data_IF_267415438033
#
_entry.id   IF_267415438033
#
_cell.length_a   1.000
_cell.length_b   1.000
_cell.length_c   1.000
_cell.angle_alpha   90.00
_cell.angle_beta   90.00
_cell.angle_gamma   90.00
#
_symmetry.space_group_name_H-M   'P 1'
#
loop_
_entity.id
_entity.type
_entity.pdbx_description
1 polymer ?
#
# COMPACT_ATOMS: atom_id res chain seq x y z
N UNK A 1 -22.07 13.04 -16.01
CA UNK A 1 -21.09 12.78 -15.34
C UNK A 1 -20.03 13.49 -15.99
N UNK A 2 -20.08 13.22 -17.26
CA UNK A 2 -18.77 13.11 -17.89
C UNK A 2 -18.33 14.63 -18.47
N UNK A 3 -19.29 15.16 -18.42
CA UNK A 3 -19.44 17.15 -18.92
C UNK A 3 -18.41 17.19 -17.15
N UNK A 4 -18.98 16.79 -16.20
CA UNK A 4 -18.04 17.16 -14.82
C UNK A 4 -16.88 16.99 -14.35
N UNK A 5 -16.48 15.77 -15.57
CA UNK A 5 -15.47 14.94 -15.52
C UNK A 5 -14.02 15.84 -16.43
N UNK A 6 -15.07 16.70 -17.48
CA UNK A 6 -14.38 17.18 -18.50
C UNK A 6 -13.79 19.05 -17.61
N UNK A 7 -14.97 19.23 -17.22
CA UNK A 7 -15.06 20.31 -16.64
C UNK A 7 -13.91 20.55 -15.27
N UNK A 8 -13.58 19.69 -14.57
CA UNK A 8 -12.57 19.09 -13.47
C UNK A 8 -11.29 19.05 -14.54
N UNK A 9 -11.10 18.01 -15.42
CA UNK A 9 -9.59 18.09 -16.04
C UNK A 9 -9.30 19.31 -16.53
N UNK A 10 -10.24 20.12 -17.41
CA UNK A 10 -9.69 21.76 -18.00
C UNK A 10 -9.73 22.55 -16.78
N UNK A 11 -10.68 22.48 -15.40
CA UNK A 11 -9.50 23.59 -14.52
C UNK A 11 -8.45 22.95 -13.89
N UNK A 12 -7.88 21.72 -14.35
CA UNK A 12 -6.39 21.30 -13.85
C UNK A 12 -6.22 20.34 -13.13
N UNK A 13 -7.12 19.56 -12.96
CA UNK A 13 -7.47 18.18 -12.43
C UNK A 13 -6.18 16.74 -13.69
N UNK A 14 -5.45 16.04 -12.99
CA UNK A 14 -4.53 15.44 -13.64
C UNK A 14 -5.14 14.03 -14.60
N UNK A 15 -6.39 14.28 -14.07
CA UNK A 15 -7.78 13.15 -14.93
C UNK A 15 -8.46 12.48 -13.86
N UNK A 16 -8.96 11.19 -13.65
CA UNK A 16 -10.25 10.69 -13.29
C UNK A 16 -9.94 9.43 -12.40
N UNK A 17 -9.90 9.21 -11.89
CA UNK A 17 -10.00 8.16 -10.57
C UNK A 17 -11.26 7.20 -9.93
N UNK A 18 -11.45 5.95 -10.42
CA UNK A 18 -12.56 5.06 -10.57
C UNK A 18 -12.22 3.92 -9.55
N UNK A 19 -12.65 3.20 -8.81
CA UNK A 19 -12.78 2.03 -7.72
C UNK A 19 -13.68 0.88 -7.65
N UNK A 20 -13.41 -0.66 -8.74
CA UNK A 20 -14.55 -1.05 -8.90
C UNK A 20 -14.18 -2.30 -7.26
N UNK A 21 -13.75 -2.21 -6.19
CA UNK A 21 -12.96 -3.08 -5.02
C UNK A 21 -14.55 -3.11 -4.09
N UNK A 22 -14.85 -4.55 -3.48
CA UNK A 22 -15.45 -4.90 -2.55
C UNK A 22 -15.31 -4.18 -1.22
N UNK A 23 -13.65 -3.87 -0.99
CA UNK A 23 -13.14 -3.92 0.26
C UNK A 23 -13.51 -2.55 0.41
N UNK A 24 -14.18 -1.67 0.21
CA UNK A 24 -14.80 -0.19 0.56
C UNK A 24 -15.75 -0.01 0.53
N UNK A 25 -16.39 -0.13 2.01
CA UNK A 25 -17.29 0.31 2.64
C UNK A 25 -17.78 1.55 3.56
N UNK A 26 -18.87 2.06 4.09
CA UNK A 26 -18.88 2.79 4.99
C UNK A 26 -18.97 2.12 6.05
N UNK A 27 -19.34 2.81 7.38
CA UNK A 27 -19.87 2.27 8.69
C UNK A 27 -20.32 1.14 8.66
N UNK A 28 -21.97 1.62 7.59
CA UNK A 28 -22.99 0.67 8.14
C UNK A 28 -22.60 -0.79 6.95
N UNK A 29 -21.37 -0.67 6.53
CA UNK A 29 -21.06 -1.89 5.44
C UNK A 29 -22.01 -1.34 4.04
N UNK A 30 -22.20 -0.54 3.91
CA UNK A 30 -22.38 -0.21 2.25
C UNK A 30 -21.53 -0.19 1.63
N UNK A 31 -21.49 -0.17 -0.04
CA UNK A 31 -20.34 -0.03 -0.64
C UNK A 31 -20.39 1.39 -1.18
N UNK A 32 -19.06 2.13 -1.38
CA UNK A 32 -18.68 3.41 -2.18
C UNK A 32 -19.53 3.54 -3.40
N UNK A 33 -19.68 4.73 -3.55
CA UNK A 33 -20.33 5.02 -4.72
C UNK A 33 -19.09 4.56 -5.90
N UNK A 34 -19.18 4.23 -7.19
CA UNK A 34 -18.00 3.50 -8.25
C UNK A 34 -18.00 2.29 -7.79
N UNK A 35 -18.07 1.31 -7.16
CA UNK A 35 -18.26 -0.04 -6.74
C UNK A 35 -18.53 -1.18 -7.76
N UNK A 36 -19.80 -0.32 -8.03
CA UNK A 36 -20.56 -0.86 -9.18
C UNK A 36 -20.75 -0.40 -10.47
N UNK A 37 -19.72 0.95 -10.89
CA UNK A 37 -19.90 1.50 -12.27
C UNK A 37 -19.77 0.32 -13.17
N UNK A 38 -20.98 0.22 -14.27
CA UNK A 38 -20.61 -0.11 -15.45
C UNK A 38 -19.79 0.21 -16.36
N UNK A 39 -19.58 -1.10 -17.49
CA UNK A 39 -18.36 -0.62 -18.77
C UNK A 39 -18.60 0.71 -19.15
N UNK A 40 -19.96 0.88 -19.48
CA UNK A 40 -20.58 1.92 -20.80
C UNK A 40 -20.41 3.00 -19.59
N UNK A 41 -20.58 3.17 -18.27
CA UNK A 41 -20.46 4.30 -17.24
C UNK A 41 -19.17 5.12 -17.44
N UNK A 42 -17.94 3.83 -17.27
CA UNK A 42 -16.36 4.70 -17.31
C UNK A 42 -16.24 4.56 -18.62
N UNK A 43 -16.96 4.02 -19.54
CA UNK A 43 -16.24 4.75 -21.00
C UNK A 43 -16.40 5.97 -21.06
N UNK A 44 -17.96 6.51 -20.77
CA UNK A 44 -18.48 7.36 -20.89
C UNK A 44 -18.04 9.14 -20.52
N UNK A 45 -17.23 8.36 -19.01
CA UNK A 45 -15.69 9.52 -18.14
C UNK A 45 -14.68 9.36 -18.45
N UNK A 46 -13.98 8.39 -19.22
CA UNK A 46 -12.98 8.33 -20.12
C UNK A 46 -13.48 9.19 -21.22
N UNK A 47 -14.25 9.11 -22.69
CA UNK A 47 -14.58 9.66 -23.56
C UNK A 47 -14.94 11.23 -22.97
N UNK A 48 -15.06 11.37 -21.69
CA UNK A 48 -15.35 13.01 -20.91
C UNK A 48 -13.91 14.01 -21.30
N UNK A 49 -12.90 13.05 -21.05
CA UNK A 49 -11.57 13.53 -21.14
C UNK A 49 -10.25 12.96 -22.73
N UNK A 50 -11.32 12.68 -23.43
CA UNK A 50 -10.27 12.52 -24.43
C UNK A 50 -10.35 13.94 -25.52
N UNK A 51 -9.28 13.75 -25.94
CA UNK A 51 -8.03 14.66 -26.14
C UNK A 51 -7.81 15.96 -25.21
N UNK A 52 -7.80 15.69 -24.32
CA UNK A 52 -7.13 16.78 -23.36
C UNK A 52 -6.03 15.94 -22.79
N UNK A 53 -5.16 16.38 -23.25
CA UNK A 53 -3.19 16.05 -23.21
C UNK A 53 -3.22 15.59 -21.61
N UNK A 54 -2.57 14.42 -22.03
CA UNK A 54 -1.84 14.25 -20.13
C UNK A 54 -2.53 13.90 -19.18
N UNK A 55 -4.09 13.69 -19.78
CA UNK A 55 -4.86 13.26 -18.81
C UNK A 55 -4.75 11.68 -18.30
N UNK A 56 -4.76 11.12 -17.05
CA UNK A 56 -4.97 9.64 -16.82
C UNK A 56 -5.96 9.46 -16.36
N UNK A 57 -6.94 7.83 -16.97
CA UNK A 57 -7.44 7.59 -15.87
C UNK A 57 -7.22 6.74 -15.08
N UNK A 58 -7.15 6.06 -13.73
CA UNK A 58 -6.98 5.64 -13.25
C UNK A 58 -7.72 4.42 -12.76
N UNK A 59 -7.89 3.05 -12.55
CA UNK A 59 -9.00 2.63 -12.26
C UNK A 59 -8.42 1.42 -11.06
N UNK A 60 -8.95 1.05 -9.87
CA UNK A 60 -8.94 0.13 -9.04
C UNK A 60 -9.68 -0.95 -9.70
N UNK A 61 -9.22 -2.02 -9.12
CA UNK A 61 -10.34 -3.16 -9.70
C UNK A 61 -10.28 -4.63 -9.28
N UNK A 62 -11.17 -5.77 -8.79
CA UNK A 62 -10.78 -6.78 -8.15
C UNK A 62 -11.17 -7.55 -9.29
N UNK A 63 -11.19 -6.89 -10.58
CA UNK A 63 -11.65 -7.95 -11.41
C UNK A 63 -10.92 -8.14 -12.37
N UNK A 64 -9.05 -7.12 -12.04
CA UNK A 64 -7.86 -7.10 -12.75
C UNK A 64 -7.59 -9.13 -13.18
N UNK A 65 -8.09 -9.68 -12.04
CA UNK A 65 -7.60 -11.10 -12.45
C UNK A 65 -8.65 -11.63 -13.71
N UNK A 66 -9.91 -11.19 -14.25
CA UNK A 66 -10.29 -11.37 -15.20
C UNK A 66 -9.95 -11.59 -16.62
N UNK A 67 -10.23 -12.08 -17.63
CA UNK A 67 -9.28 -11.74 -18.90
C UNK A 67 -10.82 -10.91 -20.02
N UNK A 68 -11.94 -10.67 -19.00
CA UNK A 68 -12.85 -9.73 -19.82
C UNK A 68 -12.77 -8.44 -19.16
N UNK A 69 -12.46 -7.89 -17.70
CA UNK A 69 -11.95 -6.57 -17.40
C UNK A 69 -10.73 -6.14 -18.57
N UNK A 70 -9.84 -7.02 -18.62
CA UNK A 70 -8.29 -7.15 -19.62
C UNK A 70 -8.69 -6.26 -20.60
N UNK A 71 -10.30 -7.22 -21.35
CA UNK A 71 -10.53 -6.60 -23.11
C UNK A 71 -11.16 -5.89 -22.70
N UNK A 72 -11.67 -5.12 -22.16
CA UNK A 72 -12.36 -4.11 -21.55
C UNK A 72 -11.16 -2.53 -21.24
N UNK A 73 -10.23 -3.09 -20.69
CA UNK A 73 -9.11 -1.99 -20.07
C UNK A 73 -8.98 -1.79 -21.70
N UNK A 74 -8.11 -2.53 -22.35
CA UNK A 74 -7.95 -2.96 -23.52
C UNK A 74 -8.29 -1.63 -24.79
N UNK A 75 -10.00 -1.99 -24.78
CA UNK A 75 -10.97 -1.51 -25.53
C UNK A 75 -11.21 0.14 -25.42
N UNK A 76 -11.16 0.17 -23.82
CA UNK A 76 -11.38 1.36 -22.87
C UNK A 76 -10.27 2.34 -23.57
N UNK A 77 -8.91 1.48 -23.35
CA UNK A 77 -7.97 2.88 -23.77
C UNK A 77 -7.60 2.92 -25.20
N UNK A 78 -7.93 2.25 -26.31
CA UNK A 78 -8.29 2.03 -27.89
C UNK A 78 -9.10 3.74 -28.18
N UNK A 79 -10.24 3.55 -27.68
CA UNK A 79 -11.41 3.98 -27.91
C UNK A 79 -10.99 6.18 -27.24
N UNK A 80 -10.67 5.95 -25.78
CA UNK A 80 -10.03 7.43 -25.66
C UNK A 80 -8.94 7.98 -25.59
N UNK A 81 -7.87 6.91 -25.97
CA UNK A 81 -6.29 7.15 -26.07
C UNK A 81 -5.47 8.03 -25.06
N UNK A 82 -6.72 7.68 -23.83
CA UNK A 82 -5.78 8.29 -22.23
C UNK A 82 -4.80 7.52 -21.71
N UNK A 83 -3.72 7.58 -21.09
CA UNK A 83 -3.05 6.74 -20.02
C UNK A 83 -3.66 6.25 -19.13
N UNK A 84 -3.33 5.01 -18.61
CA UNK A 84 -4.61 4.14 -18.02
C UNK A 84 -3.88 4.01 -17.13
N UNK A 85 -3.71 4.42 -15.59
CA UNK A 85 -3.21 3.24 -14.69
C UNK A 85 -3.83 2.21 -13.88
N UNK A 86 -3.63 0.96 -13.67
CA UNK A 86 -4.58 0.20 -13.13
C UNK A 86 -4.30 -0.15 -11.88
N UNK A 87 -4.96 -0.46 -10.66
CA UNK A 87 -4.38 -0.79 -9.69
C UNK A 87 -5.52 -2.36 -9.12
N UNK A 88 -4.49 -3.35 -9.13
CA UNK A 88 -5.10 -4.58 -8.30
C UNK A 88 -5.24 -4.79 -7.03
N UNK A 89 -6.41 -5.51 -6.64
CA UNK A 89 -6.39 -5.67 -5.04
C UNK A 89 -7.02 -7.24 -5.31
N UNK A 90 -7.08 -7.74 -6.15
CA UNK A 90 -7.04 -9.78 -6.02
C UNK A 90 -6.20 -9.94 -6.56
N UNK A 91 -5.69 -11.05 -5.61
CA UNK A 91 -4.75 -12.09 -5.79
C UNK A 91 -4.41 -12.84 -7.22
N UNK A 92 -5.75 -13.26 -7.83
CA UNK A 92 -6.18 -13.69 -9.11
C UNK A 92 -5.38 -12.76 -9.95
N UNK A 93 -5.32 -11.37 -10.31
CA UNK A 93 -4.57 -10.38 -10.98
C UNK A 93 -2.86 -11.06 -11.14
N UNK A 94 -2.57 -11.29 -9.68
CA UNK A 94 -0.98 -11.37 -9.84
C UNK A 94 -0.82 -12.74 -10.45
N UNK A 95 -2.06 -13.82 -10.52
CA UNK A 95 -1.51 -15.29 -10.98
C UNK A 95 -0.82 -15.43 -12.63
N UNK A 96 -0.03 -15.76 -12.83
CA UNK A 96 0.12 -16.59 -14.24
C UNK A 96 0.78 -15.15 -15.03
N UNK A 97 1.75 -13.86 -13.97
CA UNK A 97 2.30 -12.63 -14.72
C UNK A 97 0.82 -11.99 -15.23
N UNK A 98 0.22 -12.20 -14.78
CA UNK A 98 -1.18 -11.34 -15.40
C UNK A 98 -1.06 -9.88 -15.46
N UNK A 99 -0.85 -9.18 -14.53
CA UNK A 99 -0.35 -7.76 -14.43
C UNK A 99 1.04 -7.46 -15.54
N UNK A 100 2.07 -8.09 -15.47
CA UNK A 100 3.28 -8.27 -16.32
C UNK A 100 3.24 -8.05 -18.12
N UNK A 101 2.31 -9.07 -18.36
CA UNK A 101 1.69 -9.44 -19.43
C UNK A 101 0.49 -8.37 -20.37
N UNK A 102 -0.13 -7.55 -19.58
CA UNK A 102 -0.96 -6.38 -19.72
C UNK A 102 -0.05 -5.03 -20.02
N UNK A 103 1.22 -4.79 -19.21
CA UNK A 103 2.07 -4.22 -19.43
C UNK A 103 3.03 -4.51 -20.91
N UNK A 104 3.44 -5.53 -20.85
CA UNK A 104 4.23 -6.39 -22.36
C UNK A 104 3.33 -6.01 -23.24
N UNK A 105 1.89 -6.15 -23.26
CA UNK A 105 1.35 -5.92 -24.57
C UNK A 105 1.22 -4.65 -24.96
N UNK A 106 0.68 -3.93 -23.66
CA UNK A 106 0.68 -2.55 -24.18
C UNK A 106 1.87 -1.48 -24.59
N UNK A 107 3.29 -2.00 -23.95
CA UNK A 107 4.47 -1.57 -24.55
C UNK A 107 4.40 -2.00 -26.18
N UNK A 108 4.39 -3.20 -26.45
CA UNK A 108 4.40 -3.89 -27.93
C UNK A 108 3.76 -3.05 -29.10
N UNK A 109 2.53 -2.64 -28.43
CA UNK A 109 1.38 -2.11 -29.36
C UNK A 109 1.64 -0.22 -28.91
N UNK A 110 2.46 0.15 -28.24
CA UNK A 110 2.37 1.36 -28.24
C UNK A 110 1.48 2.16 -27.82
N UNK A 111 0.75 1.69 -26.31
CA UNK A 111 -0.50 1.82 -26.07
C UNK A 111 0.22 2.26 -24.26
N UNK A 112 -0.46 3.05 -23.74
CA UNK A 112 -0.09 4.09 -22.34
C UNK A 112 -1.12 3.39 -21.09
N UNK A 113 -0.96 2.03 -21.22
CA UNK A 113 -1.56 1.13 -20.53
C UNK A 113 -0.38 0.75 -19.24
N UNK A 114 -0.26 1.21 -18.47
CA UNK A 114 0.60 1.15 -16.78
C UNK A 114 0.08 0.92 -15.25
N UNK A 115 0.16 -0.44 -14.99
CA UNK A 115 -0.07 -1.12 -14.13
C UNK A 115 0.48 -0.64 -12.90
N UNK A 116 0.00 -0.34 -11.82
CA UNK A 116 1.00 0.01 -10.46
C UNK A 116 1.07 -1.04 -9.57
N UNK A 117 2.14 -1.08 -8.89
CA UNK A 117 3.01 -1.98 -8.33
C UNK A 117 3.70 -1.14 -6.91
N UNK A 118 3.52 -2.15 -5.88
CA UNK A 118 4.23 -1.37 -4.76
C UNK A 118 5.55 -2.17 -4.81
N UNK A 119 6.56 -1.39 -3.89
CA UNK A 119 8.08 -1.86 -3.70
C UNK A 119 7.34 -2.99 -2.83
N UNK A 120 7.03 -3.96 -1.89
CA UNK A 120 6.30 -4.64 -1.43
C UNK A 120 4.98 -5.20 -1.27
N UNK A 121 4.47 -6.28 -1.03
CA UNK A 121 2.81 -6.65 -0.79
C UNK A 121 2.05 -5.25 0.57
N UNK A 122 1.18 -4.70 0.27
CA UNK A 122 0.68 -3.91 0.71
C UNK A 122 0.62 -4.76 2.86
N UNK A 123 0.58 -4.36 3.58
CA UNK A 123 0.56 -5.32 5.05
C UNK A 123 -0.37 -4.57 5.55
N UNK A 124 -1.27 -5.52 6.51
CA UNK A 124 -2.12 -5.54 7.14
C UNK A 124 -1.35 -5.88 8.80
N UNK A 125 -1.03 -5.06 9.20
CA UNK A 125 -0.62 -4.48 10.82
C UNK A 125 -1.72 -5.00 11.90
N UNK A 126 -1.28 -6.13 12.55
CA UNK A 126 -1.96 -6.41 13.31
C UNK A 126 -1.38 -6.12 15.19
N UNK A 127 -2.17 -6.09 15.86
CA UNK A 127 -1.92 -5.76 16.90
C UNK A 127 -2.49 -5.23 18.09
N UNK A 128 -2.49 -5.10 19.70
CA UNK A 128 -3.47 -4.72 20.53
C UNK A 128 -3.41 -3.52 19.98
N UNK A 129 -2.60 -2.31 19.62
CA UNK A 129 -2.29 -0.78 19.34
C UNK A 129 -2.84 -0.94 17.71
N UNK A 130 -3.18 -2.26 17.50
CA UNK A 130 -3.84 -1.76 15.86
C UNK A 130 -5.24 -1.88 15.94
N UNK A 131 -6.44 -1.38 14.85
CA UNK A 131 -7.58 -1.46 14.79
C UNK A 131 -7.52 -3.39 14.66
N UNK A 132 -6.90 -4.02 14.16
CA UNK A 132 -6.91 -5.47 13.98
C UNK A 132 -5.78 -6.21 14.70
N UNK A 133 -6.38 -7.13 15.00
CA UNK A 133 -5.28 -8.78 15.40
C UNK A 133 -6.48 -9.95 15.67
N UNK A 134 -5.67 -11.02 15.82
CA UNK A 134 -6.71 -12.28 16.11
C UNK A 134 -7.60 -12.88 16.62
N UNK A 135 -7.79 -11.98 17.65
CA UNK A 135 -9.06 -12.12 19.06
C UNK A 135 -10.15 -11.29 18.44
N UNK A 136 -10.05 -10.11 17.75
CA UNK A 136 -11.05 -9.30 17.79
C UNK A 136 -12.65 -9.67 17.84
N UNK A 137 -12.56 -10.89 17.05
CA UNK A 137 -13.82 -11.96 16.68
C UNK A 137 -14.20 -12.89 18.03
N UNK A 138 -13.67 -12.77 18.99
CA UNK A 138 -14.12 -13.47 20.32
C UNK A 138 -14.62 -13.11 21.24
N UNK A 139 -15.87 -14.04 21.47
CA UNK A 139 -17.09 -13.42 22.53
C UNK A 139 -16.54 -12.74 23.19
N UNK A 140 -15.60 -12.88 24.64
CA UNK A 140 -15.13 -12.47 25.61
C UNK A 140 -14.38 -11.19 25.18
N UNK A 141 -13.53 -10.91 24.19
CA UNK A 141 -12.73 -9.84 23.08
C UNK A 141 -13.75 -8.89 23.11
N UNK A 142 -15.54 -8.75 22.35
CA UNK A 142 -16.29 -7.82 21.97
C UNK A 142 -16.99 -7.38 23.38
N UNK A 143 -17.16 -8.37 23.91
CA UNK A 143 -18.36 -7.95 25.27
C UNK A 143 -17.31 -7.12 26.33
N UNK A 144 -16.11 -7.78 26.88
CA UNK A 144 -15.41 -7.15 27.86
C UNK A 144 -14.50 -6.09 27.77
N UNK A 145 -13.56 -6.53 26.60
CA UNK A 145 -12.11 -6.13 26.81
C UNK A 145 -12.05 -5.14 25.91
N UNK A 146 -12.52 -5.00 24.56
CA UNK A 146 -12.55 -3.47 23.33
C UNK A 146 -12.97 -2.53 23.83
N UNK A 147 -13.32 -2.34 24.93
CA UNK A 147 -13.70 -0.63 25.58
C UNK A 147 -12.60 -0.40 26.51
N UNK A 148 -11.92 -1.44 27.01
CA UNK A 148 -10.71 -1.06 27.77
C UNK A 148 -9.73 -0.11 27.33
N UNK A 149 -9.09 0.73 28.46
CA UNK A 149 -7.88 1.38 27.80
C UNK A 149 -6.86 0.58 27.89
N UNK A 150 -5.53 1.23 27.21
CA UNK A 150 -4.60 -0.35 26.72
C UNK A 150 -4.09 -0.66 28.01
N UNK A 151 -3.91 0.36 29.31
CA UNK A 151 -3.52 -0.33 30.72
C UNK A 151 -4.24 -1.30 31.25
N UNK A 152 -5.81 -1.38 31.56
CA UNK A 152 -6.58 -2.19 31.83
C UNK A 152 -6.62 -3.21 31.01
N UNK A 153 -6.78 -2.74 30.04
CA UNK A 153 -6.49 -4.29 28.70
C UNK A 153 -5.78 -5.48 29.05
N UNK A 154 -4.07 -5.09 29.05
CA UNK A 154 -3.31 -5.46 29.48
C UNK A 154 -3.32 -6.18 30.34
N UNK A 155 -3.91 -6.02 31.33
CA UNK A 155 -3.70 -6.61 33.30
C UNK A 155 -5.32 -7.37 33.11
N UNK A 156 -5.91 -7.25 32.70
CA UNK A 156 -6.99 -8.37 31.96
C UNK A 156 -6.79 -9.39 31.42
N UNK A 157 -5.07 -8.94 30.51
CA UNK A 157 -4.90 -10.20 29.54
C UNK A 157 -3.82 -10.79 30.05
N UNK A 158 -3.30 -10.64 31.24
CA UNK A 158 -2.51 -11.30 31.86
C UNK A 158 -3.41 -12.13 32.69
N UNK A 159 -4.49 -11.75 33.15
CA UNK A 159 -5.36 -12.95 34.15
C UNK A 159 -4.88 -14.53 33.36
N UNK A 160 -5.00 -15.37 34.01
CA UNK A 160 -4.81 -16.78 33.49
C UNK A 160 -6.18 -17.02 32.96
N UNK A 161 -7.18 -16.86 33.95
CA UNK A 161 -9.06 -17.04 33.55
C UNK A 161 -9.03 -16.45 32.07
N UNK A 162 -8.81 -14.80 31.87
CA UNK A 162 -9.33 -14.98 30.26
C UNK A 162 -8.47 -15.00 29.39
N UNK A 163 -7.02 -15.46 29.35
CA UNK A 163 -6.37 -16.24 28.67
C UNK A 163 -7.24 -18.14 28.26
N UNK A 164 -7.43 -18.05 29.39
CA UNK A 164 -7.92 -19.86 29.23
C UNK A 164 -9.59 -19.51 28.08
N UNK A 165 -9.82 -18.17 28.57
CA UNK A 165 -11.39 -18.55 28.06
C UNK A 165 -11.16 -17.70 26.80
N UNK A 166 -10.87 -16.64 26.47
CA UNK A 166 -10.18 -16.34 24.62
C UNK A 166 -9.78 -17.66 23.86
N UNK A 167 -8.90 -18.63 24.54
CA UNK A 167 -8.24 -19.47 23.99
C UNK A 167 -9.28 -20.66 23.66
N UNK A 168 -10.43 -20.90 24.39
CA UNK A 168 -11.36 -22.16 24.56
C UNK A 168 -12.65 -21.45 23.17
N UNK A 169 -12.13 -20.48 23.47
CA UNK A 169 -13.41 -19.59 22.14
C UNK A 169 -13.21 -19.59 20.76
N UNK A 170 -14.46 -19.34 19.91
CA UNK A 170 -14.53 -19.02 18.83
C UNK A 170 -14.82 -18.19 17.93
N UNK A 171 -14.02 -17.73 17.16
CA UNK A 171 -14.24 -16.09 16.56
C UNK A 171 -15.78 -16.42 15.98
N UNK A 172 -16.71 -15.41 16.06
CA UNK A 172 -17.47 -15.13 15.62
C UNK A 172 -17.76 -14.67 14.14
N UNK A 173 -16.52 -14.13 13.56
CA UNK A 173 -16.27 -13.32 11.66
C UNK A 173 -16.62 -14.71 11.46
N UNK A 174 -17.37 -14.77 10.45
CA UNK A 174 -17.68 -16.19 9.67
C UNK A 174 -17.35 -16.00 8.25
N UNK A 175 -16.73 -14.63 8.20
CA UNK A 175 -15.83 -14.61 6.93
C UNK A 175 -14.41 -14.21 6.41
N UNK A 176 -13.94 -14.22 4.77
CA UNK A 176 -12.65 -13.51 4.69
C UNK A 176 -11.72 -14.62 5.68
N UNK A 177 -10.25 -14.30 5.60
CA UNK A 177 -9.37 -14.73 6.51
C UNK A 177 -9.62 -15.31 8.13
N UNK A 178 -10.45 -14.33 8.59
CA UNK A 178 -10.92 -14.74 10.08
C UNK A 178 -11.39 -15.52 10.28
N UNK A 179 -11.92 -16.41 8.91
CA UNK A 179 -12.59 -17.88 9.23
C UNK A 179 -11.65 -19.05 9.78
N UNK A 180 -10.60 -18.85 9.40
CA UNK A 180 -9.79 -20.10 9.61
C UNK A 180 -8.30 -19.40 10.29
N UNK A 181 -8.03 -18.98 11.30
CA UNK A 181 -7.04 -18.42 12.03
C UNK A 181 -5.70 -19.38 11.91
N UNK A 182 -5.89 -20.48 12.16
CA UNK A 182 -4.33 -21.41 11.68
C UNK A 182 -3.76 -21.40 10.57
N UNK A 183 -4.82 -20.94 9.39
CA UNK A 183 -3.96 -20.71 8.07
C UNK A 183 -3.38 -19.48 7.93
N UNK A 184 -4.19 -18.46 8.24
CA UNK A 184 -3.86 -17.02 8.77
C UNK A 184 -2.44 -17.07 9.05
N UNK A 185 -2.44 -17.60 10.77
CA UNK A 185 -1.45 -17.92 11.03
C UNK A 185 0.25 -17.91 10.46
N UNK A 186 -0.31 -19.11 9.76
CA UNK A 186 1.06 -18.85 8.57
C UNK A 186 1.45 -17.94 7.94
N UNK A 187 0.89 -16.64 7.46
CA UNK A 187 0.99 -15.66 6.47
C UNK A 187 0.64 -14.25 7.97
N UNK A 188 1.11 -14.69 9.27
CA UNK A 188 1.20 -13.77 10.35
C UNK A 188 2.61 -13.78 10.94
N UNK A 189 3.38 -12.40 10.40
CA UNK A 189 4.69 -12.38 10.73
C UNK A 189 4.47 -11.56 11.85
N UNK A 190 5.75 -11.82 12.95
CA UNK A 190 6.14 -10.51 13.86
C UNK A 190 7.13 -10.17 13.18
N UNK A 191 7.35 -8.31 13.59
CA UNK A 191 7.95 -7.32 12.67
C UNK A 191 9.03 -7.22 13.38
N UNK A 192 9.22 -7.09 14.93
CA UNK A 192 9.94 -6.88 15.67
C UNK A 192 10.67 -5.89 15.66
N UNK A 193 12.09 -5.19 16.23
CA UNK A 193 12.73 -4.25 16.16
C UNK A 193 12.96 -3.47 14.59
N UNK A 194 13.45 -4.55 13.89
CA UNK A 194 13.84 -4.53 12.83
C UNK A 194 13.01 -5.28 11.41
N UNK A 195 11.96 -4.25 11.16
CA UNK A 195 10.84 -4.78 10.33
C UNK A 195 11.56 -5.36 9.10
N UNK A 196 10.90 -6.99 9.07
CA UNK A 196 11.17 -7.57 7.65
C UNK A 196 10.01 -8.30 7.13
N UNK A 197 10.33 -7.63 6.37
CA UNK A 197 8.78 -7.53 4.69
C UNK A 197 9.34 -8.53 3.61
N UNK A 198 10.43 -9.27 3.75
CA UNK A 198 10.73 -10.61 2.90
C UNK A 198 10.65 -11.88 3.78
N UNK A 199 9.93 -12.05 5.01
CA UNK A 199 9.70 -13.55 6.00
C UNK A 199 9.96 -14.44 4.99
N UNK A 200 10.31 -15.82 6.17
CA UNK A 200 10.25 -17.12 5.41
C UNK A 200 9.21 -17.55 6.34
N UNK A 201 8.78 -18.96 5.90
CA UNK A 201 7.17 -19.69 6.80
C UNK A 201 7.99 -19.95 7.93
N UNK A 202 8.63 -20.23 8.57
CA UNK A 202 9.52 -20.42 9.87
C UNK A 202 9.03 -18.95 10.51
N UNK A 203 9.59 -18.17 9.98
CA UNK A 203 9.27 -16.91 10.62
C UNK A 203 8.05 -16.26 11.11
N UNK A 204 7.01 -17.04 10.10
CA UNK A 204 5.58 -16.69 10.65
C UNK A 204 4.76 -17.26 12.03
N UNK A 205 3.75 -17.27 12.20
CA UNK A 205 3.65 -17.29 14.17
C UNK A 205 3.05 -19.26 13.54
N UNK A 206 2.68 -19.63 12.81
CA UNK A 206 2.34 -20.84 12.69
C UNK A 206 4.31 -21.35 12.66
N UNK A 207 5.14 -20.73 11.97
CA UNK A 207 6.56 -21.22 11.77
C UNK A 207 7.18 -21.77 13.49
N UNK A 208 6.65 -20.20 14.40
CA UNK A 208 7.03 -20.02 16.06
C UNK A 208 6.23 -21.34 16.66
N UNK A 209 5.40 -21.49 16.26
CA UNK A 209 4.13 -22.70 16.59
C UNK A 209 4.94 -24.08 16.94
N UNK A 210 5.10 -24.13 15.50
CA UNK A 210 5.89 -25.34 15.30
C UNK A 210 7.27 -26.05 16.18
N UNK A 211 7.98 -25.00 15.87
CA UNK A 211 9.36 -25.08 16.30
C UNK A 211 9.18 -25.24 17.83
N UNK A 212 8.23 -24.38 18.27
CA UNK A 212 8.18 -24.32 19.98
C UNK A 212 6.92 -25.79 20.45
N UNK A 213 6.48 -26.61 19.73
CA UNK A 213 5.55 -27.59 19.43
C UNK A 213 4.63 -27.31 20.36
N UNK A 214 3.97 -25.70 20.38
CA UNK A 214 3.02 -25.10 20.99
C UNK A 214 1.91 -24.87 19.94
N UNK A 215 0.67 -24.86 20.54
CA UNK A 215 -0.42 -24.35 20.00
C UNK A 215 -0.60 -23.04 19.21
N UNK A 216 -0.85 -22.78 18.09
CA UNK A 216 -0.38 -21.50 17.31
C UNK A 216 -1.27 -20.13 17.48
N UNK A 217 -2.33 -20.26 18.81
CA UNK A 217 -3.22 -19.38 18.98
C UNK A 217 -2.46 -18.66 20.69
N UNK A 218 -2.51 -19.99 21.46
CA UNK A 218 -1.61 -19.58 22.39
C UNK A 218 -0.63 -19.10 22.06
N UNK A 219 0.81 -19.10 21.19
CA UNK A 219 1.80 -18.25 20.64
C UNK A 219 1.80 -16.97 20.57
N UNK A 220 0.29 -16.83 19.29
CA UNK A 220 -0.03 -15.59 19.10
C UNK A 220 -0.52 -14.58 20.55
N UNK A 221 -1.18 -15.41 21.38
CA UNK A 221 -1.84 -14.72 22.68
C UNK A 221 -0.85 -14.20 23.18
N UNK A 222 0.90 -14.83 23.45
CA UNK A 222 1.75 -14.41 24.13
C UNK A 222 2.48 -13.74 23.39
N UNK A 223 2.38 -13.42 22.14
CA UNK A 223 3.53 -12.27 21.00
C UNK A 223 2.44 -11.29 21.33
N UNK A 224 0.86 -11.18 21.40
CA UNK A 224 0.27 -9.99 21.31
C UNK A 224 -0.06 -8.78 22.81
N UNK A 225 0.91 -9.70 24.06
CA UNK A 225 1.11 -9.10 25.45
C UNK A 225 2.10 -9.22 25.55
N UNK A 226 3.39 -9.40 24.46
CA UNK A 226 4.57 -8.81 25.38
C UNK A 226 4.56 -8.05 24.48
N UNK A 227 5.99 -7.08 25.57
CA UNK A 227 6.66 -5.83 25.03
C UNK A 227 4.70 -4.89 25.93
N UNK A 228 4.53 -4.95 26.37
CA UNK A 228 3.43 -4.13 26.88
C UNK A 228 2.16 -3.97 25.93
N UNK A 229 2.26 -5.23 25.00
CA UNK A 229 0.56 -5.23 24.00
C UNK A 229 1.65 -4.00 23.10
N UNK A 230 2.73 -3.80 22.49
CA UNK A 230 3.04 -2.90 21.66
C UNK A 230 3.16 -3.78 20.13
N UNK A 231 3.86 -4.84 20.25
CA UNK A 231 3.96 -5.44 19.06
C UNK A 231 3.19 -5.94 18.21
N UNK A 232 3.81 -5.16 16.75
CA UNK A 232 2.93 -5.23 15.89
C UNK A 232 3.35 -6.59 14.65
N UNK A 233 2.15 -7.01 13.92
CA UNK A 233 2.80 -8.20 13.72
C UNK A 233 2.18 -7.74 11.66
N UNK A 234 3.40 -8.35 10.70
CA UNK A 234 3.02 -7.67 9.09
C UNK A 234 2.35 -8.89 8.49
N UNK A 235 1.23 -8.90 8.09
CA UNK A 235 0.08 -9.57 7.25
C UNK A 235 0.42 -9.41 5.26
N UNK A 236 0.85 -9.37 4.76
CA UNK A 236 0.67 -9.70 3.71
C UNK A 236 -0.42 -9.76 3.00
N UNK A 237 -1.30 -9.00 2.11
CA UNK A 237 -2.21 -8.56 1.39
C UNK A 237 -2.26 -9.11 -0.20
N UNK A 238 -2.10 -10.47 -0.41
CA UNK A 238 -1.59 -11.12 -2.00
C UNK A 238 -0.18 -10.66 -2.38
N UNK A 239 0.16 -11.33 -3.38
CA UNK A 239 1.56 -10.58 -3.43
C UNK A 239 2.63 -11.38 -3.31
N UNK A 240 2.84 -12.10 -1.98
CA UNK A 240 3.44 -12.83 -1.44
C UNK A 240 3.56 -14.45 -1.49
N UNK A 241 3.10 -14.62 -2.95
CA UNK A 241 2.97 -16.70 -2.83
C UNK A 241 4.55 -16.84 -2.68
N UNK A 242 4.96 -18.37 -2.10
CA UNK A 242 5.99 -18.90 -2.05
C UNK A 242 6.76 -18.47 -0.69
N UNK A 243 6.62 -17.23 -0.64
CA UNK A 243 7.50 -16.42 0.81
C UNK A 243 8.75 -15.86 0.56
N UNK A 244 8.51 -15.04 -1.60
CA UNK A 244 9.56 -14.15 -2.20
C UNK A 244 9.29 -13.27 -2.97
N UNK A 245 9.82 -12.01 -2.59
CA UNK A 245 9.69 -10.89 -3.42
C UNK A 245 10.02 -10.65 -4.93
N UNK A 246 10.86 -12.19 -5.59
CA UNK A 246 10.75 -12.24 -6.75
C UNK A 246 9.76 -11.82 -7.64
N UNK A 247 8.59 -12.34 -7.80
CA UNK A 247 7.72 -11.63 -8.59
C UNK A 247 7.60 -10.30 -8.61
N UNK A 248 7.35 -9.82 -7.39
CA UNK A 248 7.49 -8.27 -7.77
C UNK A 248 8.33 -7.89 -8.15
N UNK A 249 9.76 -8.21 -7.61
CA UNK A 249 10.91 -7.64 -8.57
C UNK A 249 10.63 -7.37 -10.21
N UNK A 250 10.12 -8.90 -10.30
CA UNK A 250 9.80 -9.13 -11.88
C UNK A 250 8.48 -7.81 -12.07
N UNK A 251 8.04 -7.83 -11.62
CA UNK A 251 6.93 -6.63 -12.09
C UNK A 251 7.31 -5.08 -12.22
N UNK A 252 8.18 -4.74 -11.15
CA UNK A 252 8.43 -3.58 -10.64
C UNK A 252 9.90 -3.13 -11.74
N UNK A 253 10.11 -3.90 -12.52
CA UNK A 253 11.55 -4.41 -13.36
C UNK A 253 10.91 -3.68 -14.60
N UNK A 254 9.81 -3.84 -14.79
CA UNK A 254 8.68 -3.64 -16.22
C UNK A 254 8.98 -2.61 -16.73
N UNK A 255 9.11 -1.86 -17.40
CA UNK A 255 9.66 -0.30 -18.19
C UNK A 255 7.92 0.35 -18.12
N UNK A 256 6.64 -0.53 -18.07
CA UNK A 256 5.75 0.28 -18.44
C UNK A 256 4.80 0.08 -16.95
N UNK A 257 5.72 -0.30 -15.81
CA UNK A 257 5.03 -0.59 -14.53
C UNK A 257 5.53 0.93 -13.83
N UNK A 258 4.39 1.52 -12.84
CA UNK A 258 4.77 3.04 -12.01
C UNK A 258 5.16 2.02 -10.55
N UNK A 259 6.52 2.57 -9.99
CA UNK A 259 6.01 2.26 -8.39
C UNK A 259 4.91 3.38 -7.92
N UNK A 260 4.10 2.19 -7.39
CA UNK A 260 2.77 3.43 -6.93
C UNK A 260 2.08 2.57 -5.71
N UNK A 261 1.01 2.51 -5.27
CA UNK A 261 0.09 1.74 -4.24
C UNK A 261 1.17 1.80 -2.66
N UNK A 262 1.56 3.32 -2.29
CA UNK A 262 1.97 3.13 -0.85
C UNK A 262 0.72 3.40 -0.16
N UNK A 263 -0.52 3.70 -0.79
CA UNK A 263 -2.00 4.15 -0.14
C UNK A 263 -1.55 4.69 1.43
N UNK A 264 -0.49 5.19 1.31
CA UNK A 264 -0.38 6.10 2.91
C UNK A 264 -1.25 7.19 3.35
N UNK A 265 -1.93 6.53 4.63
CA UNK A 265 -2.97 7.52 5.65
C UNK A 265 -4.59 7.05 4.97
N UNK A 266 -4.22 6.08 3.79
CA UNK A 266 -5.80 5.81 3.82
C UNK A 266 -6.34 5.42 5.02
N UNK A 267 -6.08 4.05 5.33
CA UNK A 267 -6.47 2.95 6.66
C UNK A 267 -5.20 3.45 7.79
N UNK A 268 -5.50 4.37 8.38
CA UNK A 268 -4.79 5.36 9.64
C UNK A 268 -4.56 3.93 10.89
N UNK A 269 -5.34 3.16 10.90
CA UNK A 269 -5.40 2.03 12.46
C UNK A 269 -4.88 0.52 11.50
N UNK A 270 -4.77 0.82 10.43
CA UNK A 270 -4.46 -1.03 10.06
C UNK A 270 -3.07 -1.43 9.07
N UNK A 271 -2.68 -0.03 8.01
CA UNK A 271 -1.66 0.08 7.45
C UNK A 271 -1.00 1.16 7.64
N UNK A 272 0.90 1.17 7.25
CA UNK A 272 1.64 2.25 7.54
C UNK A 272 2.40 2.25 6.33
N UNK A 273 2.04 2.59 5.01
CA UNK A 273 3.01 2.32 3.97
C UNK A 273 3.83 3.52 3.44
N UNK A 274 3.34 4.71 4.34
CA UNK A 274 3.99 5.74 3.73
C UNK A 274 5.59 5.76 3.73
N UNK A 275 6.03 4.89 4.37
CA UNK A 275 7.57 4.42 4.41
C UNK A 275 7.82 3.74 2.88
N UNK A 276 7.18 3.47 2.12
CA UNK A 276 7.15 2.61 0.98
C UNK A 276 8.81 3.13 0.21
N UNK A 277 8.73 4.10 -0.31
CA UNK A 277 10.00 4.92 -1.20
C UNK A 277 11.07 4.41 -0.30
N UNK A 278 11.02 4.34 1.24
CA UNK A 278 12.61 4.40 1.74
C UNK A 278 12.67 2.61 1.58
N UNK A 279 11.58 1.91 1.93
CA UNK A 279 12.00 0.72 1.91
C UNK A 279 12.09 0.05 0.40
N UNK A 280 11.96 0.73 -0.68
CA UNK A 280 12.07 0.04 -2.21
C UNK A 280 13.57 0.84 -1.96
N UNK A 281 13.87 1.46 -1.48
CA UNK A 281 15.59 1.87 -1.18
C UNK A 281 16.31 1.19 -1.17
N UNK A 282 15.97 1.08 0.44
CA UNK A 282 17.02 -0.15 1.52
C UNK A 282 16.82 -1.91 0.61
N UNK A 283 15.72 -2.04 0.95
CA UNK A 283 15.59 -3.42 0.27
C UNK A 283 16.04 -3.83 -0.77
N UNK A 284 15.26 -3.06 -1.77
CA UNK A 284 15.60 -3.34 -3.24
C UNK A 284 17.57 -3.17 -3.71
N UNK A 285 17.60 -1.52 -3.23
CA UNK A 285 19.03 -1.52 -3.44
C UNK A 285 20.44 -1.66 -2.88
N UNK A 286 19.95 -2.05 -1.59
CA UNK A 286 20.92 -2.32 -0.44
C UNK A 286 20.56 -3.53 0.33
N UNK A 287 19.68 -3.85 1.01
CA UNK A 287 19.77 -4.92 2.04
C UNK A 287 18.78 -6.27 1.56
N UNK A 288 18.32 -6.27 0.90
CA UNK A 288 17.96 -7.68 0.30
C UNK A 288 18.94 -9.04 0.21
N UNK A 289 18.63 -9.95 0.99
CA UNK A 289 19.43 -11.32 0.82
C UNK A 289 18.79 -12.01 0.02
N UNK A 290 18.01 -12.02 -0.07
CA UNK A 290 17.34 -12.94 -0.92
C UNK A 290 17.31 -12.98 -2.39
N UNK A 291 17.59 -12.98 -3.47
CA UNK A 291 17.73 -13.24 -4.32
C UNK A 291 18.52 -11.52 -5.14
N UNK A 292 18.30 -10.88 -6.68
CA UNK A 292 18.96 -9.85 -7.27
C UNK A 292 18.38 -8.15 -6.10
N UNK A 293 19.34 -7.54 -6.25
CA UNK A 293 19.04 -6.31 -5.90
C UNK A 293 18.59 -5.21 -7.18
N UNK A 294 17.92 -4.01 -6.95
CA UNK A 294 17.66 -3.21 -7.97
C UNK A 294 19.22 -2.37 -8.29
N UNK A 295 19.54 -1.53 -9.10
CA UNK A 295 20.38 -0.30 -8.68
C UNK A 295 19.35 0.95 -8.64
N UNK A 296 20.40 1.55 -7.97
CA UNK A 296 19.58 2.86 -7.31
C UNK A 296 19.70 3.71 -8.21
N UNK A 297 19.97 4.10 -9.63
CA UNK A 297 19.38 4.78 -10.20
C UNK A 297 18.43 4.16 -10.77
N UNK A 298 18.06 2.72 -11.52
CA UNK A 298 16.57 2.44 -12.00
C UNK A 298 15.47 3.13 -10.79
N UNK A 299 16.23 2.43 -9.37
CA UNK A 299 15.21 3.20 -8.45
C UNK A 299 14.86 4.49 -8.23
N UNK A 300 15.54 4.90 -8.35
CA UNK A 300 15.25 6.62 -7.90
C UNK A 300 14.68 7.24 -9.36
N UNK A 301 14.87 6.85 -10.62
CA UNK A 301 14.15 7.03 -11.92
C UNK A 301 12.65 6.77 -11.71
N UNK A 302 12.55 5.63 -11.30
CA UNK A 302 10.97 5.01 -11.19
C UNK A 302 10.20 5.54 -10.33
N UNK A 303 10.75 6.32 -9.05
CA UNK A 303 10.22 7.29 -8.09
C UNK A 303 9.85 8.69 -8.75
N UNK A 304 11.07 8.75 -9.38
CA UNK A 304 10.75 10.32 -9.88
C UNK A 304 10.06 10.41 -11.51
N UNK A 305 11.38 10.60 -12.30
CA UNK A 305 11.07 10.67 -13.81
C UNK A 305 9.43 10.22 -14.09
N UNK A 306 9.83 8.67 -14.21
CA UNK A 306 8.98 7.92 -15.00
C UNK A 306 7.36 8.07 -14.16
N UNK A 307 7.20 8.34 -12.85
CA UNK A 307 5.81 8.71 -12.39
C UNK A 307 5.94 10.07 -13.11
N UNK A 308 6.55 11.27 -12.68
CA UNK A 308 6.22 12.51 -13.15
C UNK A 308 5.99 12.32 -14.43
N UNK A 309 6.44 11.92 -15.55
CA UNK A 309 6.06 11.60 -16.95
C UNK A 309 4.83 10.86 -17.46
N UNK A 310 4.46 10.12 -16.50
CA UNK A 310 3.48 9.25 -16.62
C UNK A 310 2.15 10.44 -16.35
N UNK A 311 2.44 10.87 -15.35
CA UNK A 311 1.14 12.32 -15.28
C UNK A 311 1.49 13.49 -15.68
N UNK A 312 2.12 13.66 -17.29
CA UNK A 312 2.42 14.59 -17.65
C UNK A 312 3.09 16.19 -17.30
N UNK A 313 3.80 15.53 -16.04
CA UNK A 313 4.55 16.63 -15.32
C UNK A 313 6.29 16.54 -15.42
N UNK A 314 6.45 17.66 -16.37
CA UNK A 314 7.81 17.88 -17.35
C UNK A 314 8.61 18.44 -17.05
N UNK A 315 7.95 19.43 -15.64
CA UNK A 315 8.79 20.58 -14.86
C UNK A 315 9.63 20.34 -13.59
N UNK A 316 9.32 18.53 -13.15
CA UNK A 316 9.68 18.25 -12.58
C UNK A 316 10.47 16.63 -12.49
N UNK A 317 11.09 15.42 -11.22
CA UNK A 317 11.22 14.11 -11.30
C UNK A 317 12.55 14.38 -12.22
N UNK A 318 13.59 14.88 -12.28
CA UNK A 318 14.32 14.91 -12.93
C UNK A 318 15.36 16.19 -11.80
N UNK A 319 16.74 15.89 -12.13
CA UNK A 319 17.66 17.27 -11.90
C UNK A 319 18.55 17.50 -12.75
N UNK A 320 17.84 19.18 -13.43
CA UNK A 320 18.21 19.70 -14.27
C UNK A 320 17.90 21.02 -14.92
N UNK A 321 18.69 21.96 -15.30
CA UNK A 321 18.61 23.22 -14.84
C UNK A 321 16.97 23.64 -15.75
N UNK A 322 16.26 24.62 -15.39
CA UNK A 322 14.97 24.78 -15.11
C UNK A 322 14.10 24.05 -14.72
N UNK A 323 14.09 23.28 -14.27
CA UNK A 323 12.80 22.14 -13.63
C UNK A 323 13.16 22.54 -12.16
N UNK A 324 11.53 22.36 -11.38
CA UNK A 324 11.57 22.84 -10.28
C UNK A 324 12.41 22.33 -9.50
N UNK A 325 13.13 22.42 -8.15
CA UNK A 325 14.00 22.24 -7.52
C UNK A 325 13.29 21.21 -6.39
N UNK A 326 13.06 19.77 -6.46
CA UNK A 326 12.26 19.28 -5.71
C UNK A 326 13.39 18.08 -5.54
N UNK A 327 13.81 18.10 -4.30
CA UNK A 327 15.58 17.17 -4.11
C UNK A 327 15.22 16.61 -2.55
N UNK A 328 15.52 15.41 -2.78
CA UNK A 328 15.85 14.74 -1.42
C UNK A 328 17.45 14.59 -1.61
N UNK A 329 18.33 14.93 -0.54
CA UNK A 329 19.49 14.57 0.19
C UNK A 329 20.16 13.40 1.16
N UNK A 330 20.21 12.63 0.61
CA UNK A 330 20.42 10.63 1.40
C UNK A 330 21.39 10.46 1.62
N UNK A 331 21.79 10.18 2.93
CA UNK A 331 22.92 8.86 3.05
C UNK A 331 22.21 7.95 3.12
N UNK A 332 22.59 7.25 1.75
CA UNK A 332 22.27 5.86 1.69
C UNK A 332 22.80 4.91 2.41
N UNK A 333 23.82 4.96 3.25
CA UNK A 333 24.04 4.23 4.25
C UNK A 333 23.62 4.16 5.32
N UNK A 334 23.51 5.00 5.81
CA UNK A 334 22.45 5.57 7.07
C UNK A 334 20.76 5.08 6.95
N UNK A 335 20.24 5.08 5.48
CA UNK A 335 19.03 5.13 5.47
C UNK A 335 18.94 4.09 6.20
N UNK A 336 17.31 3.84 7.20
CA UNK A 336 16.85 2.98 7.44
C UNK A 336 15.36 3.08 7.57
N UNK A 337 14.66 2.24 7.93
CA UNK A 337 13.07 2.35 7.98
C UNK A 337 12.68 1.39 9.50
N UNK A 338 12.46 1.88 10.35
CA UNK A 338 11.99 2.03 11.58
C UNK A 338 10.34 0.57 11.61
N UNK A 339 10.25 -0.14 12.69
CA UNK A 339 9.13 0.00 12.95
C UNK A 339 8.07 1.02 13.14
N UNK A 340 6.27 0.14 12.58
CA UNK A 340 5.44 1.35 12.78
C UNK A 340 5.08 1.50 14.07
N UNK A 341 4.77 2.79 14.78
CA UNK A 341 4.14 2.80 15.75
C UNK A 341 2.77 3.52 15.95
N UNK A 342 2.02 3.08 16.73
CA UNK A 342 0.79 3.42 16.68
C UNK A 342 0.72 4.92 18.11
N UNK A 343 -0.11 6.11 17.17
CA UNK A 343 -0.14 7.35 17.83
C UNK A 343 -1.37 7.64 17.79
N UNK A 344 -1.82 8.40 18.97
CA UNK A 344 -2.76 8.88 19.17
C UNK A 344 -4.03 10.62 19.21
N UNK A 345 -3.10 10.92 17.60
CA UNK A 345 -2.92 12.54 17.45
C UNK A 345 -4.13 12.55 16.33
N UNK A 346 -4.85 11.60 16.04
CA UNK A 346 -6.02 12.34 15.05
C UNK A 346 -7.51 13.17 15.70
N UNK A 347 -7.83 13.53 15.20
CA UNK A 347 -9.39 14.26 15.68
C UNK A 347 -10.06 13.47 17.07
N UNK A 348 -10.64 13.68 17.70
CA UNK A 348 -11.28 12.84 19.12
C UNK A 348 -10.19 11.59 19.76
N UNK A 349 -9.04 12.24 19.31
CA UNK A 349 -8.22 11.12 20.14
C UNK A 349 -7.81 10.05 19.22
N UNK A 350 -8.48 9.83 17.97
CA UNK A 350 -8.37 8.64 16.75
C UNK A 350 -7.14 8.52 17.09
N UNK A 351 -6.80 7.02 16.42
CA UNK A 351 -5.06 6.69 16.24
C UNK A 351 -5.09 6.36 15.06
N UNK A 352 -4.27 6.51 14.82
CA UNK A 352 -2.87 6.01 13.12
C UNK A 352 -1.57 5.52 13.28
N UNK A 353 -1.15 4.71 12.77
CA UNK A 353 0.02 4.01 12.61
C UNK A 353 0.50 4.79 11.87
N UNK A 354 2.17 4.94 12.53
CA UNK A 354 3.65 6.02 11.80
C UNK A 354 4.69 5.14 11.50
N UNK A 355 5.11 5.34 10.89
CA UNK A 355 6.79 4.70 9.96
C UNK A 355 7.86 5.63 10.21
N UNK A 356 8.48 5.83 11.04
CA UNK A 356 9.74 7.11 11.02
C UNK A 356 10.64 5.98 9.91
N UNK A 357 11.67 6.78 9.76
CA UNK A 357 13.23 6.66 8.94
C UNK A 357 14.20 7.82 9.21
N UNK A 358 15.11 6.96 9.54
CA UNK A 358 16.39 7.67 9.70
C UNK A 358 17.08 8.02 7.51
N UNK A 359 17.88 9.06 7.79
CA UNK A 359 19.12 8.83 6.53
C UNK A 359 18.63 9.34 5.92
N UNK A 360 17.52 10.92 5.71
CA UNK A 360 17.08 11.64 4.99
C UNK A 360 18.14 12.90 5.71
N UNK A 361 19.15 13.47 5.18
CA UNK A 361 19.75 14.92 5.72
C UNK A 361 18.92 15.94 5.27
N UNK A 362 18.16 16.25 4.13
CA UNK A 362 17.12 17.41 3.78
C UNK A 362 16.51 16.48 2.42
N UNK A 363 14.88 17.81 2.64
CA UNK A 363 13.69 17.25 1.54
C UNK A 363 13.74 18.80 1.31
N UNK A 364 14.07 19.27 -0.20
CA UNK A 364 13.80 20.12 -0.80
C UNK A 364 12.56 20.39 -1.67
N UNK A 365 11.23 22.09 -1.61
CA UNK A 365 10.16 21.35 -2.18
C UNK A 365 10.65 22.89 -2.76
N UNK A 366 10.51 23.05 -4.43
CA UNK A 366 10.97 24.25 -4.92
C UNK A 366 11.73 25.42 -4.25
N UNK A 367 13.02 24.47 -4.33
CA UNK A 367 14.09 25.12 -3.63
C UNK A 367 14.41 25.95 -2.07
N UNK A 368 13.19 25.16 -1.49
CA UNK A 368 12.66 25.96 0.13
C UNK A 368 13.32 24.21 1.04
N UNK A 369 13.82 24.01 1.91
CA UNK A 369 14.03 23.20 3.14
C UNK A 369 13.13 23.09 3.64
N UNK A 370 12.53 21.43 3.70
CA UNK A 370 11.11 21.15 4.54
C UNK A 370 10.84 20.51 5.21
N UNK A 371 12.24 19.93 5.34
CA UNK A 371 12.81 18.62 6.43
C UNK A 371 14.37 18.76 6.51
N UNK A 372 14.90 19.15 7.19
CA UNK A 372 16.61 18.78 8.09
C UNK A 372 16.15 17.47 9.32
N UNK A 373 17.24 17.06 8.81
CA UNK A 373 17.67 15.49 9.53
C UNK A 373 16.21 15.05 9.98
N UNK A 374 15.21 14.58 8.98
CA UNK A 374 13.92 14.11 9.53
C UNK A 374 13.06 15.01 10.29
N UNK A 375 13.45 16.82 10.94
CA UNK A 375 12.57 17.19 11.81
C UNK A 375 12.28 18.24 10.20
N UNK A 376 10.72 18.31 10.36
CA UNK A 376 10.22 19.43 9.47
C UNK A 376 10.06 21.05 10.11
N UNK A 377 10.82 21.70 9.29
CA UNK A 377 10.98 23.33 9.44
C UNK A 377 10.04 24.58 9.35
N UNK A 378 8.98 23.66 9.10
CA UNK A 378 7.25 24.28 9.08
C UNK A 378 7.22 25.18 7.70
N UNK A 379 8.19 25.08 6.69
CA UNK A 379 8.18 26.08 5.45
C UNK A 379 6.81 24.87 4.67
N UNK A 380 5.84 25.46 3.83
CA UNK A 380 4.79 24.95 3.36
C UNK A 380 4.68 25.44 1.63
N UNK A 381 6.01 25.63 0.79
CA UNK A 381 6.32 25.47 -0.43
C UNK A 381 5.41 24.89 -1.12
N UNK A 382 4.52 24.33 -1.19
CA UNK A 382 4.12 23.23 -2.09
C UNK A 382 2.91 24.27 -2.19
N UNK A 383 2.63 24.03 -4.18
CA UNK A 383 1.63 24.75 -4.33
C UNK A 383 0.88 23.92 -5.32
N UNK A 384 -0.36 23.56 -5.62
CA UNK A 384 -1.64 23.29 -6.71
C UNK A 384 -0.67 22.93 -7.91
N UNK A 385 -0.87 21.59 -8.43
CA UNK A 385 -0.13 20.93 -9.38
C UNK A 385 -1.52 21.04 -10.55
N UNK A 386 -1.27 21.73 -11.71
CA UNK A 386 -2.18 21.32 -12.78
C UNK A 386 -1.61 20.44 -13.75
N UNK A 387 -2.81 19.95 -14.56
CA UNK A 387 -2.47 19.41 -15.53
C UNK A 387 -2.03 20.44 -16.23
N UNK A 388 -0.75 19.82 -17.73
CA UNK A 388 -0.23 20.79 -18.79
C UNK A 388 -0.88 19.84 -19.86
N UNK A 389 -1.19 20.97 -21.17
CA UNK A 389 -1.20 20.48 -22.35
C UNK A 389 0.68 20.14 -23.11
N UNK A 390 1.62 21.18 -22.05
CA UNK A 390 2.86 21.20 -22.55
C UNK A 390 3.69 19.52 -22.69
N UNK A 391 4.11 19.80 -24.05
CA UNK A 391 5.06 18.33 -24.11
C UNK A 391 6.54 19.00 -24.25
N UNK A 392 7.38 18.04 -23.54
CA UNK A 392 9.05 18.67 -22.97
C UNK A 392 9.27 18.96 -23.93
N UNK A 393 9.80 20.22 -23.88
CA UNK A 393 10.31 21.15 -25.20
C UNK A 393 11.59 20.68 -25.90
#
# INVERSE_FOLDING_TARGET
MARLVREGVEAGALGFSSSKTLLHKDVHGEYMPGTFSGNDEMLALGLGMKGLENSVFELVSDHLGDDKEWAWVNEFQKQTGLTVTLIATSAAAYENDKMYKIAEQARKEGREIRPQAAGRPTGVLHGLQSSFHAFVGHPTWRSELAHLDHKALLERLRDPEVRAQLLSERSVIKGGLMQDLNTLMGQVFPLGEKPNYEPQPEDSVAGLAKAEGRDVMEVMYDLLVTNEGRELFYQPLGGYQEFSLDFQKKLLEHPNVLFGLSDGGAHCGVIADAGMPTFIMTHWGRDRTRGEKMTLEFIVKSLSANTAQAFGMYDRGQIAEGLIADLNIIDFDALSLHRPEAIFDLPAGGRRLVQRADGYDATIKAGEVIFNNGVHSGALPGKLVRRSDAHSR
#
